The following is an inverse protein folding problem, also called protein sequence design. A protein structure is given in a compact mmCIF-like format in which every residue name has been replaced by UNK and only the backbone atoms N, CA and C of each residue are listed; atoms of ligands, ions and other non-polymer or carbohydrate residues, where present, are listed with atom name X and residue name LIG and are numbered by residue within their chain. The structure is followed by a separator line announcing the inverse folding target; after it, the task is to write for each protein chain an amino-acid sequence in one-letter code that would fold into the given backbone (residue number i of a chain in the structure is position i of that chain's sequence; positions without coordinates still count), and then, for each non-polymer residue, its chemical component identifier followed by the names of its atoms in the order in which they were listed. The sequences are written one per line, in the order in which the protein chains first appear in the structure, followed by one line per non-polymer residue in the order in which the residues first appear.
data_IF_757805652960
#
_entry.id   IF_757805652960
#
_cell.length_a   1.000
_cell.length_b   1.000
_cell.length_c   1.000
_cell.angle_alpha   90.00
_cell.angle_beta   90.00
_cell.angle_gamma   90.00
#
_symmetry.space_group_name_H-M   'P 1'
#
loop_
_entity.id
_entity.type
_entity.pdbx_description
1 polymer ?
2 non-polymer ?
3 water ?
#
# COMPACT_ATOMS: atom_id res chain seq x y z
N UNK A 5 11.76 -19.67 6.19
CA UNK A 5 11.64 -18.37 5.46
C UNK A 5 10.72 -17.42 6.22
N UNK A 6 10.82 -16.14 5.87
CA UNK A 6 9.91 -15.10 6.34
C UNK A 6 8.61 -15.29 5.58
N UNK A 7 7.51 -15.66 6.26
CA UNK A 7 6.25 -15.83 5.54
C UNK A 7 5.77 -14.53 4.88
N UNK A 8 6.17 -13.40 5.45
CA UNK A 8 5.81 -12.09 4.86
C UNK A 8 6.47 -11.83 3.49
N UNK A 9 7.57 -12.53 3.22
CA UNK A 9 8.29 -12.31 1.97
C UNK A 9 8.29 -13.55 1.07
N UNK A 10 7.49 -14.55 1.41
CA UNK A 10 7.34 -15.72 0.52
C UNK A 10 6.09 -15.51 -0.31
N UNK A 11 6.26 -15.24 -1.61
CA UNK A 11 5.10 -14.86 -2.44
C UNK A 11 4.10 -16.00 -2.52
N UNK A 12 2.84 -15.66 -2.25
CA UNK A 12 1.77 -16.64 -2.31
C UNK A 12 0.46 -15.93 -2.63
N UNK A 13 -0.43 -16.57 -3.41
CA UNK A 13 -1.74 -15.97 -3.62
C UNK A 13 -2.66 -16.23 -2.44
N UNK A 14 -3.79 -15.53 -2.39
CA UNK A 14 -4.78 -15.81 -1.36
C UNK A 14 -5.62 -17.01 -1.76
N UNK A 15 -5.53 -18.09 -0.99
CA UNK A 15 -6.28 -19.32 -1.27
C UNK A 15 -7.76 -19.04 -1.13
N UNK A 16 -8.56 -19.48 -2.10
CA UNK A 16 -10.00 -19.28 -2.05
C UNK A 16 -10.66 -20.34 -1.14
N UNK A 17 -11.08 -19.91 0.05
CA UNK A 17 -11.75 -20.84 0.99
C UNK A 17 -13.24 -20.53 1.10
N UNK A 18 -13.73 -19.67 0.21
CA UNK A 18 -15.14 -19.26 0.20
C UNK A 18 -15.88 -19.76 -1.03
N UNK A 19 -15.22 -19.71 -2.19
CA UNK A 19 -15.78 -20.31 -3.42
C UNK A 19 -16.14 -19.42 -4.59
N UNK A 20 -16.06 -18.11 -4.46
CA UNK A 20 -16.47 -17.21 -5.54
C UNK A 20 -15.30 -16.67 -6.38
N UNK A 21 -14.08 -17.05 -6.01
CA UNK A 21 -12.88 -16.69 -6.77
C UNK A 21 -12.62 -15.19 -6.95
N UNK A 22 -13.08 -14.38 -6.00
CA UNK A 22 -12.94 -12.92 -6.11
C UNK A 22 -11.50 -12.41 -6.17
N UNK A 23 -10.62 -13.00 -5.36
CA UNK A 23 -9.22 -12.54 -5.34
C UNK A 23 -8.55 -12.73 -6.70
N UNK A 24 -8.70 -13.92 -7.28
CA UNK A 24 -8.10 -14.19 -8.59
C UNK A 24 -8.76 -13.32 -9.68
N UNK A 25 -10.06 -13.06 -9.56
CA UNK A 25 -10.75 -12.16 -10.50
C UNK A 25 -10.14 -10.76 -10.52
N UNK A 26 -9.82 -10.22 -9.33
CA UNK A 26 -9.25 -8.90 -9.20
C UNK A 26 -7.86 -8.87 -9.80
N UNK A 27 -7.03 -9.84 -9.41
CA UNK A 27 -5.67 -9.98 -9.95
C UNK A 27 -5.72 -10.03 -11.49
N UNK A 28 -6.59 -10.88 -12.02
CA UNK A 28 -6.72 -11.02 -13.49
C UNK A 28 -7.13 -9.71 -14.17
N UNK A 29 -8.01 -8.95 -13.52
CA UNK A 29 -8.43 -7.65 -14.05
C UNK A 29 -7.22 -6.71 -14.10
N UNK A 30 -6.43 -6.72 -13.04
CA UNK A 30 -5.29 -5.82 -12.96
C UNK A 30 -4.25 -6.20 -14.00
N UNK A 31 -4.06 -7.50 -14.19
CA UNK A 31 -3.15 -8.00 -15.22
C UNK A 31 -3.61 -7.48 -16.59
N UNK A 32 -4.91 -7.56 -16.85
CA UNK A 32 -5.50 -7.05 -18.09
C UNK A 32 -5.32 -5.55 -18.22
N UNK A 33 -5.45 -4.84 -17.09
CA UNK A 33 -5.24 -3.38 -17.06
C UNK A 33 -3.83 -3.05 -17.54
N UNK A 34 -2.84 -3.72 -16.94
CA UNK A 34 -1.43 -3.52 -17.32
C UNK A 34 -1.18 -3.88 -18.79
N UNK A 35 -1.79 -4.97 -19.27
CA UNK A 35 -1.64 -5.38 -20.67
C UNK A 35 -2.18 -4.30 -21.63
N UNK A 36 -3.28 -3.67 -21.23
CA UNK A 36 -3.95 -2.68 -22.06
C UNK A 36 -3.51 -1.21 -21.91
N UNK A 37 -3.01 -0.82 -20.73
CA UNK A 37 -2.73 0.59 -20.45
C UNK A 37 -1.24 0.89 -20.36
N UNK A 38 -0.94 2.18 -20.28
CA UNK A 38 0.44 2.67 -20.13
C UNK A 38 0.48 3.69 -19.00
N UNK A 39 0.30 3.21 -17.75
CA UNK A 39 0.28 4.11 -16.60
C UNK A 39 1.65 4.70 -16.28
N UNK A 40 1.65 5.92 -15.76
CA UNK A 40 2.85 6.53 -15.23
C UNK A 40 3.03 6.19 -13.77
N UNK A 41 1.91 5.86 -13.11
CA UNK A 41 1.92 5.56 -11.66
C UNK A 41 1.06 4.34 -11.42
N UNK A 42 1.58 3.40 -10.63
CA UNK A 42 0.82 2.20 -10.27
C UNK A 42 0.72 2.16 -8.75
N UNK A 43 -0.51 2.09 -8.24
CA UNK A 43 -0.73 1.99 -6.77
C UNK A 43 -1.06 0.55 -6.46
N UNK A 44 -0.40 -0.04 -5.46
CA UNK A 44 -0.72 -1.42 -5.12
C UNK A 44 -0.67 -1.60 -3.61
N UNK A 45 -1.59 -2.41 -3.11
CA UNK A 45 -1.60 -2.66 -1.69
C UNK A 45 -2.91 -3.25 -1.24
N UNK A 46 -3.30 -2.88 -0.03
CA UNK A 46 -4.48 -3.48 0.55
C UNK A 46 -5.75 -2.60 0.38
N UNK A 47 -6.82 -2.77 1.33
CA UNK A 47 -8.10 -2.05 1.25
C UNK A 47 -7.90 -0.56 1.30
N UNK A 48 -6.79 -0.05 2.02
CA UNK A 48 -6.54 1.42 2.11
C UNK A 48 -6.20 2.00 0.76
N UNK A 49 -5.51 1.21 -0.07
CA UNK A 49 -5.20 1.64 -1.43
C UNK A 49 -6.43 1.52 -2.29
N UNK A 50 -7.08 0.35 -2.25
CA UNK A 50 -8.24 0.07 -3.08
C UNK A 50 -9.33 1.14 -2.93
N UNK A 51 -9.71 1.45 -1.68
CA UNK A 51 -10.81 2.38 -1.39
C UNK A 51 -10.44 3.84 -1.69
N UNK A 52 -9.17 4.10 -1.94
CA UNK A 52 -8.74 5.41 -2.36
C UNK A 52 -9.33 5.68 -3.73
N UNK A 53 -9.48 4.62 -4.54
CA UNK A 53 -10.04 4.69 -5.88
C UNK A 53 -11.54 4.96 -5.88
N UNK A 54 -12.21 4.47 -4.84
CA UNK A 54 -13.66 4.62 -4.70
C UNK A 54 -14.07 6.00 -4.22
N UNK A 55 -13.11 6.80 -3.79
CA UNK A 55 -13.41 8.15 -3.35
C UNK A 55 -13.36 9.09 -4.55
N UNK A 56 -14.03 10.24 -4.43
CA UNK A 56 -14.00 11.28 -5.47
C UNK A 56 -12.63 11.95 -5.54
N UNK A 57 -11.85 11.81 -4.47
CA UNK A 57 -10.45 12.31 -4.38
C UNK A 57 -9.55 11.70 -5.46
N UNK A 58 -9.86 10.48 -5.87
CA UNK A 58 -9.07 9.76 -6.87
C UNK A 58 -9.13 10.42 -8.25
N UNK A 59 -10.35 10.78 -8.65
CA UNK A 59 -10.58 11.40 -9.95
C UNK A 59 -10.04 12.83 -10.02
N UNK A 60 -9.91 13.47 -8.86
CA UNK A 60 -9.44 14.86 -8.83
C UNK A 60 -7.93 15.00 -8.61
N UNK A 61 -7.34 14.05 -7.89
CA UNK A 61 -5.91 14.14 -7.54
C UNK A 61 -5.01 13.18 -8.32
N UNK A 62 -5.50 11.98 -8.62
CA UNK A 62 -4.63 10.90 -9.12
C UNK A 62 -4.89 10.47 -10.56
N UNK A 63 -6.15 10.48 -10.99
CA UNK A 63 -6.50 10.22 -12.40
C UNK A 63 -5.65 11.04 -13.37
N UNK A 64 -5.51 12.37 -13.12
CA UNK A 64 -4.70 13.20 -14.02
C UNK A 64 -3.25 12.70 -14.18
N UNK A 65 -2.78 11.87 -13.25
CA UNK A 65 -1.41 11.38 -13.26
C UNK A 65 -1.22 10.12 -14.09
N UNK A 66 -2.30 9.59 -14.65
CA UNK A 66 -2.27 8.38 -15.44
C UNK A 66 -1.89 7.21 -14.54
N UNK A 67 -2.84 6.84 -13.69
CA UNK A 67 -2.57 5.87 -12.62
C UNK A 67 -3.52 4.68 -12.63
N UNK A 68 -3.00 3.52 -12.20
CA UNK A 68 -3.78 2.33 -12.03
C UNK A 68 -3.76 1.98 -10.55
N UNK A 69 -4.91 1.51 -10.04
CA UNK A 69 -5.03 1.19 -8.62
C UNK A 69 -5.24 -0.33 -8.49
N UNK A 70 -4.25 -1.03 -7.94
CA UNK A 70 -4.33 -2.49 -7.82
C UNK A 70 -4.49 -2.91 -6.35
N UNK A 71 -5.26 -2.14 -5.60
CA UNK A 71 -5.47 -2.48 -4.20
C UNK A 71 -6.44 -3.63 -4.11
N UNK A 72 -6.21 -4.51 -3.14
CA UNK A 72 -7.12 -5.61 -2.89
C UNK A 72 -7.34 -5.71 -1.38
N UNK A 73 -8.60 -5.63 -0.96
CA UNK A 73 -8.89 -5.77 0.47
C UNK A 73 -8.39 -7.07 1.09
N UNK A 74 -7.75 -6.99 2.27
CA UNK A 74 -7.28 -8.14 2.99
C UNK A 74 -5.85 -8.60 2.69
N UNK A 75 -5.22 -8.05 1.65
CA UNK A 75 -3.87 -8.48 1.25
C UNK A 75 -2.81 -8.15 2.32
N UNK A 76 -1.91 -9.11 2.51
CA UNK A 76 -0.70 -8.94 3.32
C UNK A 76 0.45 -8.75 2.33
N UNK A 77 1.65 -8.47 2.83
CA UNK A 77 2.80 -8.21 1.98
C UNK A 77 3.07 -9.35 0.97
N UNK A 78 3.02 -10.61 1.42
CA UNK A 78 3.37 -11.73 0.54
C UNK A 78 2.37 -11.84 -0.62
N UNK A 79 1.15 -11.35 -0.42
CA UNK A 79 0.12 -11.40 -1.47
C UNK A 79 0.42 -10.35 -2.53
N UNK A 80 0.81 -9.17 -2.07
CA UNK A 80 1.16 -8.12 -3.00
C UNK A 80 2.37 -8.56 -3.83
N UNK A 81 3.34 -9.17 -3.15
CA UNK A 81 4.57 -9.65 -3.79
C UNK A 81 4.26 -10.67 -4.91
N UNK A 82 3.39 -11.61 -4.60
CA UNK A 82 2.94 -12.61 -5.60
C UNK A 82 2.31 -11.95 -6.81
N UNK A 83 1.43 -10.98 -6.57
CA UNK A 83 0.73 -10.28 -7.63
C UNK A 83 1.66 -9.50 -8.56
N UNK A 84 2.67 -8.88 -7.97
CA UNK A 84 3.65 -8.13 -8.74
C UNK A 84 4.54 -9.07 -9.59
N UNK A 85 4.79 -10.27 -9.09
CA UNK A 85 5.63 -11.25 -9.80
C UNK A 85 4.80 -12.02 -10.85
N UNK A 86 3.48 -12.00 -10.69
CA UNK A 86 2.60 -12.82 -11.54
C UNK A 86 1.70 -12.06 -12.48
N UNK A 87 2.24 -11.01 -13.10
CA UNK A 87 1.53 -10.36 -14.21
C UNK A 87 1.21 -8.88 -14.08
N UNK A 88 1.12 -8.37 -12.85
CA UNK A 88 0.66 -6.99 -12.69
C UNK A 88 1.70 -5.93 -13.06
N UNK A 89 2.95 -6.33 -13.22
CA UNK A 89 4.02 -5.42 -13.65
C UNK A 89 4.42 -5.61 -15.10
N UNK A 90 3.68 -6.45 -15.79
CA UNK A 90 4.00 -6.76 -17.20
C UNK A 90 3.40 -5.76 -18.17
N UNK A 91 4.07 -5.53 -19.31
CA UNK A 91 3.57 -4.62 -20.38
C UNK A 91 3.46 -3.14 -20.01
N UNK A 92 4.10 -2.75 -18.91
CA UNK A 92 4.08 -1.35 -18.45
C UNK A 92 5.49 -0.87 -18.12
N UNK A 93 5.65 0.45 -18.01
CA UNK A 93 6.91 1.06 -17.64
C UNK A 93 6.63 2.32 -16.83
N UNK A 94 6.03 2.16 -15.64
CA UNK A 94 5.68 3.31 -14.81
C UNK A 94 6.86 4.12 -14.30
N UNK A 95 6.62 5.40 -14.05
CA UNK A 95 7.63 6.27 -13.46
C UNK A 95 7.71 6.05 -11.96
N UNK A 96 6.56 5.74 -11.35
CA UNK A 96 6.47 5.54 -9.90
C UNK A 96 5.51 4.40 -9.56
N UNK A 97 5.92 3.59 -8.58
CA UNK A 97 5.05 2.57 -7.98
C UNK A 97 4.82 2.94 -6.51
N UNK A 98 3.57 3.01 -6.12
CA UNK A 98 3.23 3.33 -4.73
C UNK A 98 2.79 2.04 -4.00
N UNK A 99 3.42 1.78 -2.86
CA UNK A 99 3.19 0.57 -2.11
C UNK A 99 2.59 0.94 -0.74
N UNK A 100 1.52 0.26 -0.37
CA UNK A 100 0.90 0.48 0.94
C UNK A 100 0.25 -0.83 1.41
N UNK A 101 0.97 -1.56 2.25
CA UNK A 101 0.55 -2.89 2.69
C UNK A 101 1.35 -3.25 3.96
N UNK A 102 0.80 -4.09 4.82
CA UNK A 102 1.48 -4.56 6.01
C UNK A 102 0.58 -4.53 7.23
N UNK A 103 -0.48 -3.71 7.20
CA UNK A 103 -1.41 -3.65 8.33
C UNK A 103 -2.21 -4.96 8.55
N UNK A 104 -2.32 -5.78 7.50
CA UNK A 104 -3.05 -7.05 7.57
C UNK A 104 -2.19 -8.27 7.90
N UNK A 105 -0.90 -8.04 8.09
CA UNK A 105 0.07 -9.13 8.35
C UNK A 105 -0.03 -9.74 9.77
N UNK A 106 -1.24 -10.14 10.15
CA UNK A 106 -1.47 -10.69 11.48
C UNK A 106 -0.70 -11.99 11.68
N UNK A 107 0.01 -12.06 12.79
CA UNK A 107 0.77 -13.28 13.10
C UNK A 107 2.23 -13.19 12.67
N UNK A 108 2.56 -12.09 11.99
CA UNK A 108 3.93 -11.78 11.60
C UNK A 108 4.46 -10.70 12.53
N UNK A 109 5.74 -10.81 12.95
CA UNK A 109 6.36 -9.78 13.79
C UNK A 109 6.59 -8.51 12.97
N UNK A 110 6.82 -7.39 13.63
CA UNK A 110 7.08 -6.14 12.88
C UNK A 110 8.31 -6.30 11.98
N UNK A 111 9.31 -7.04 12.47
CA UNK A 111 10.51 -7.31 11.68
C UNK A 111 10.18 -8.10 10.42
N UNK A 112 9.37 -9.13 10.54
CA UNK A 112 8.97 -9.91 9.34
C UNK A 112 8.20 -9.05 8.34
N UNK A 113 7.23 -8.28 8.85
CA UNK A 113 6.46 -7.40 7.97
C UNK A 113 7.42 -6.47 7.24
N UNK A 114 8.39 -5.90 7.96
CA UNK A 114 9.39 -5.04 7.30
C UNK A 114 10.12 -5.79 6.18
N UNK A 115 10.48 -7.03 6.46
CA UNK A 115 11.15 -7.88 5.46
C UNK A 115 10.27 -8.07 4.24
N UNK A 116 8.96 -8.19 4.44
CA UNK A 116 8.02 -8.31 3.29
C UNK A 116 7.97 -7.05 2.45
N UNK A 117 7.99 -5.90 3.12
CA UNK A 117 7.98 -4.61 2.42
C UNK A 117 9.27 -4.43 1.63
N UNK A 118 10.38 -4.81 2.23
CA UNK A 118 11.68 -4.67 1.56
C UNK A 118 11.76 -5.59 0.34
N UNK A 119 11.14 -6.75 0.45
CA UNK A 119 11.05 -7.70 -0.66
C UNK A 119 10.23 -7.11 -1.82
N UNK A 120 9.17 -6.37 -1.49
CA UNK A 120 8.32 -5.74 -2.50
C UNK A 120 9.14 -4.68 -3.24
N UNK A 121 9.86 -3.86 -2.48
CA UNK A 121 10.67 -2.79 -3.08
C UNK A 121 11.73 -3.40 -4.01
N UNK A 122 12.40 -4.44 -3.52
CA UNK A 122 13.44 -5.13 -4.31
C UNK A 122 12.89 -5.70 -5.62
N UNK A 123 11.73 -6.36 -5.56
CA UNK A 123 11.12 -6.93 -6.77
C UNK A 123 10.82 -5.82 -7.78
N UNK A 124 10.25 -4.74 -7.28
CA UNK A 124 9.94 -3.61 -8.15
C UNK A 124 11.24 -3.05 -8.74
N UNK A 125 12.30 -2.99 -7.93
CA UNK A 125 13.60 -2.50 -8.42
C UNK A 125 14.17 -3.40 -9.50
N UNK A 126 13.79 -4.66 -9.48
CA UNK A 126 14.29 -5.62 -10.49
C UNK A 126 13.45 -5.59 -11.77
N UNK A 127 12.14 -5.69 -11.63
CA UNK A 127 11.24 -5.75 -12.78
C UNK A 127 11.04 -4.39 -13.47
N UNK A 128 11.05 -3.30 -12.71
CA UNK A 128 10.79 -1.94 -13.19
C UNK A 128 11.88 -1.02 -12.64
N UNK A 129 13.16 -1.28 -13.00
CA UNK A 129 14.31 -0.54 -12.44
C UNK A 129 14.26 1.00 -12.63
N UNK A 130 13.59 1.50 -13.66
CA UNK A 130 13.47 2.94 -13.88
C UNK A 130 12.49 3.63 -12.91
N UNK A 131 11.62 2.85 -12.26
CA UNK A 131 10.59 3.44 -11.40
C UNK A 131 11.10 3.82 -10.01
N UNK A 132 10.66 4.99 -9.51
CA UNK A 132 10.90 5.32 -8.12
C UNK A 132 9.85 4.56 -7.34
N UNK A 133 10.16 4.22 -6.10
CA UNK A 133 9.20 3.50 -5.28
C UNK A 133 8.85 4.33 -4.05
N UNK A 134 7.54 4.53 -3.83
CA UNK A 134 7.07 5.24 -2.64
C UNK A 134 6.37 4.22 -1.73
N UNK A 135 6.83 4.12 -0.48
CA UNK A 135 6.20 3.25 0.52
C UNK A 135 5.50 4.11 1.59
N UNK A 136 4.19 3.90 1.74
CA UNK A 136 3.43 4.63 2.74
C UNK A 136 3.54 3.93 4.07
N UNK A 137 3.64 4.72 5.15
CA UNK A 137 3.73 4.10 6.48
C UNK A 137 2.38 3.45 6.81
N UNK A 138 2.40 2.46 7.69
CA UNK A 138 1.19 1.82 8.16
C UNK A 138 0.52 2.76 9.16
N UNK A 139 -0.77 3.00 8.96
CA UNK A 139 -1.51 3.90 9.83
C UNK A 139 -1.89 3.28 11.18
N UNK A 140 -2.11 4.13 12.22
CA UNK A 140 -2.59 3.58 13.48
C UNK A 140 -3.99 3.02 13.25
N UNK A 141 -4.43 2.17 14.18
CA UNK A 141 -5.75 1.57 14.06
C UNK A 141 -6.25 1.23 15.47
N UNK A 142 -7.54 0.96 15.58
CA UNK A 142 -8.13 0.63 16.87
C UNK A 142 -8.57 1.94 17.49
N UNK A 143 -9.69 1.91 18.22
CA UNK A 143 -10.16 3.14 18.86
C UNK A 143 -9.26 3.63 19.97
N UNK A 144 -8.66 2.70 20.71
CA UNK A 144 -7.81 3.02 21.84
C UNK A 144 -6.41 2.41 21.69
N UNK A 145 -5.47 2.82 22.58
CA UNK A 145 -4.10 2.23 22.51
C UNK A 145 -4.15 0.71 22.51
N UNK A 146 -3.37 0.08 21.63
CA UNK A 146 -3.40 -1.39 21.49
C UNK A 146 -2.12 -1.88 20.82
N UNK A 147 -1.83 -3.20 20.89
CA UNK A 147 -0.60 -3.77 20.31
C UNK A 147 -0.38 -3.48 18.83
N UNK A 148 -1.45 -3.38 18.05
CA UNK A 148 -1.30 -3.14 16.62
C UNK A 148 -0.81 -1.77 16.33
N UNK A 149 -1.08 -0.83 17.23
CA UNK A 149 -0.55 0.52 17.06
C UNK A 149 0.97 0.49 17.22
N UNK A 150 1.45 -0.14 18.28
CA UNK A 150 2.90 -0.30 18.50
C UNK A 150 3.57 -1.07 17.35
N UNK A 151 2.94 -2.17 16.91
CA UNK A 151 3.44 -2.96 15.81
C UNK A 151 3.66 -2.11 14.55
N UNK A 152 2.62 -1.39 14.14
CA UNK A 152 2.68 -0.63 12.89
C UNK A 152 3.72 0.49 13.01
N UNK A 153 3.80 1.10 14.20
CA UNK A 153 4.81 2.12 14.46
C UNK A 153 6.20 1.52 14.28
N UNK A 154 6.43 0.35 14.86
CA UNK A 154 7.73 -0.31 14.79
C UNK A 154 8.08 -0.63 13.31
N UNK A 155 7.09 -1.13 12.56
CA UNK A 155 7.30 -1.41 11.12
C UNK A 155 7.73 -0.12 10.41
N UNK A 156 7.02 0.97 10.66
CA UNK A 156 7.36 2.26 10.06
C UNK A 156 8.78 2.70 10.38
N UNK A 157 9.20 2.50 11.62
CA UNK A 157 10.55 2.90 12.05
C UNK A 157 11.57 2.08 11.26
N UNK A 158 11.34 0.76 11.21
CA UNK A 158 12.27 -0.16 10.57
C UNK A 158 12.32 0.05 9.07
N UNK A 159 11.15 0.22 8.45
CA UNK A 159 11.07 0.47 7.02
C UNK A 159 11.74 1.79 6.66
N UNK A 160 11.48 2.82 7.47
CA UNK A 160 12.07 4.13 7.23
C UNK A 160 13.60 4.03 7.29
N UNK A 161 14.13 3.27 8.26
CA UNK A 161 15.58 3.05 8.38
C UNK A 161 16.13 2.29 7.18
N UNK A 162 15.37 1.30 6.71
CA UNK A 162 15.78 0.51 5.55
C UNK A 162 15.85 1.34 4.27
N UNK A 163 14.87 2.23 4.08
CA UNK A 163 14.78 3.02 2.86
C UNK A 163 15.61 4.32 2.82
N UNK A 164 16.11 4.76 3.97
CA UNK A 164 16.71 6.11 4.04
C UNK A 164 17.89 6.30 3.06
N UNK A 165 18.78 5.31 2.97
CA UNK A 165 19.92 5.38 2.05
C UNK A 165 19.67 4.83 0.65
N UNK A 166 18.39 4.69 0.31
CA UNK A 166 17.94 4.15 -0.97
C UNK A 166 17.40 5.37 -1.71
N UNK A 167 18.18 5.93 -2.65
CA UNK A 167 17.88 7.27 -3.22
C UNK A 167 16.84 7.31 -4.36
N UNK A 168 16.01 6.24 -4.44
CA UNK A 168 14.83 6.32 -5.40
C UNK A 168 13.73 5.45 -4.81
N UNK A 169 13.87 5.23 -3.51
CA UNK A 169 12.84 4.62 -2.67
C UNK A 169 12.53 5.74 -1.69
N UNK A 170 11.24 5.99 -1.46
CA UNK A 170 10.81 7.12 -0.64
C UNK A 170 9.78 6.64 0.38
N UNK A 171 10.14 6.74 1.66
CA UNK A 171 9.19 6.44 2.74
C UNK A 171 8.34 7.67 3.01
N UNK A 172 7.02 7.50 3.02
CA UNK A 172 6.12 8.63 3.30
C UNK A 172 5.18 8.31 4.49
N UNK A 173 5.26 9.13 5.53
CA UNK A 173 4.33 9.00 6.66
C UNK A 173 3.21 9.94 6.36
N UNK A 174 2.07 9.40 5.91
CA UNK A 174 0.94 10.22 5.58
C UNK A 174 -0.01 10.47 6.75
N UNK A 175 0.39 10.08 7.97
CA UNK A 175 -0.48 10.21 9.16
C UNK A 175 -0.39 11.66 9.67
N UNK A 176 -1.50 12.42 9.57
CA UNK A 176 -1.53 13.81 10.05
C UNK A 176 -1.70 13.93 11.57
N UNK A 177 -1.94 12.80 12.21
CA UNK A 177 -2.03 12.71 13.67
C UNK A 177 -3.40 12.19 14.05
N UNK A 178 -3.80 11.07 13.44
CA UNK A 178 -5.09 10.49 13.76
C UNK A 178 -5.26 10.12 15.24
N UNK A 179 -4.20 9.65 15.89
CA UNK A 179 -4.29 9.33 17.31
C UNK A 179 -4.23 10.63 18.12
N UNK A 180 -5.34 10.98 18.75
CA UNK A 180 -5.44 12.21 19.56
C UNK A 180 -4.73 12.11 20.93
N UNK A 181 -4.68 13.24 21.65
CA UNK A 181 -4.05 13.32 22.97
C UNK A 181 -4.61 12.32 23.96
N UNK A 182 -5.91 12.05 23.89
CA UNK A 182 -6.53 11.12 24.83
C UNK A 182 -6.29 9.66 24.41
N UNK A 183 -5.50 9.48 23.35
CA UNK A 183 -5.16 8.14 22.84
C UNK A 183 -6.21 7.51 21.94
N UNK A 184 -7.22 8.29 21.54
CA UNK A 184 -8.32 7.76 20.72
C UNK A 184 -8.20 8.14 19.25
N UNK A 185 -8.83 7.33 18.39
CA UNK A 185 -8.98 7.64 17.00
C UNK A 185 -10.45 7.93 16.79
N UNK A 186 -10.77 9.06 16.17
CA UNK A 186 -12.17 9.45 15.93
C UNK A 186 -12.79 8.64 14.80
N UNK A 187 -14.03 8.18 15.00
CA UNK A 187 -14.74 7.48 13.92
C UNK A 187 -15.03 8.40 12.71
N UNK A 188 -14.85 9.71 12.93
CA UNK A 188 -14.96 10.66 11.81
C UNK A 188 -13.80 10.57 10.84
N UNK A 189 -12.65 10.08 11.31
CA UNK A 189 -11.48 9.88 10.45
C UNK A 189 -11.42 8.44 9.90
N UNK A 190 -11.76 7.48 10.76
CA UNK A 190 -11.77 6.04 10.43
C UNK A 190 -13.08 5.49 11.02
N UNK A 191 -14.04 5.25 10.15
CA UNK A 191 -15.37 4.87 10.59
C UNK A 191 -15.42 3.57 11.40
N UNK A 192 -14.46 2.68 11.15
CA UNK A 192 -14.32 1.44 11.87
C UNK A 192 -12.92 1.31 12.53
N UNK A 193 -12.27 2.44 12.74
CA UNK A 193 -10.94 2.50 13.38
C UNK A 193 -9.86 1.77 12.54
N UNK A 194 -10.11 1.63 11.24
CA UNK A 194 -9.13 1.01 10.32
C UNK A 194 -9.19 1.68 8.95
N UNK A 195 -10.33 1.57 8.29
CA UNK A 195 -10.54 2.19 6.98
C UNK A 195 -10.70 3.68 7.19
N UNK A 196 -10.32 4.45 6.18
CA UNK A 196 -10.44 5.93 6.23
C UNK A 196 -11.78 6.41 5.65
N UNK A 197 -12.41 7.33 6.35
CA UNK A 197 -13.55 8.05 5.79
C UNK A 197 -13.05 9.01 4.71
N UNK A 198 -13.97 9.67 4.01
CA UNK A 198 -13.60 10.70 3.05
C UNK A 198 -12.72 11.76 3.74
N UNK A 199 -13.11 12.14 4.95
CA UNK A 199 -12.40 13.10 5.77
C UNK A 199 -11.00 12.60 6.14
N UNK A 200 -10.90 11.29 6.35
CA UNK A 200 -9.63 10.67 6.70
C UNK A 200 -8.69 10.67 5.51
N UNK A 201 -9.24 10.38 4.34
CA UNK A 201 -8.44 10.31 3.11
C UNK A 201 -7.88 11.67 2.69
N UNK A 202 -8.58 12.74 3.04
CA UNK A 202 -8.17 14.08 2.63
C UNK A 202 -6.70 14.41 2.94
N UNK A 203 -6.28 14.38 4.23
CA UNK A 203 -4.87 14.69 4.51
C UNK A 203 -3.89 13.61 3.99
N UNK A 204 -4.32 12.35 3.97
CA UNK A 204 -3.48 11.27 3.49
C UNK A 204 -3.17 11.49 2.00
N UNK A 205 -4.22 11.61 1.20
CA UNK A 205 -4.08 11.75 -0.26
C UNK A 205 -3.37 13.04 -0.65
N UNK A 206 -3.64 14.10 0.12
CA UNK A 206 -2.99 15.38 -0.08
C UNK A 206 -1.48 15.22 0.06
N UNK A 207 -1.03 14.55 1.13
CA UNK A 207 0.38 14.28 1.38
C UNK A 207 0.98 13.46 0.24
N UNK A 208 0.30 12.39 -0.15
CA UNK A 208 0.76 11.55 -1.25
C UNK A 208 0.84 12.33 -2.57
N UNK A 209 -0.23 13.04 -2.91
CA UNK A 209 -0.29 13.78 -4.17
C UNK A 209 0.85 14.79 -4.27
N UNK A 210 1.16 15.43 -3.15
CA UNK A 210 2.25 16.39 -3.08
C UNK A 210 3.58 15.72 -3.46
N UNK A 211 3.93 14.65 -2.75
CA UNK A 211 5.14 13.88 -3.03
C UNK A 211 5.21 13.43 -4.50
N UNK A 212 4.12 12.85 -5.00
CA UNK A 212 4.04 12.40 -6.39
C UNK A 212 4.33 13.54 -7.36
N UNK A 213 3.81 14.73 -7.05
CA UNK A 213 4.10 15.91 -7.88
C UNK A 213 5.59 16.27 -7.91
N UNK A 214 6.25 16.22 -6.75
CA UNK A 214 7.67 16.54 -6.68
C UNK A 214 8.49 15.55 -7.51
N UNK A 215 8.27 14.25 -7.29
CA UNK A 215 9.03 13.21 -7.98
C UNK A 215 8.78 13.24 -9.49
N UNK A 216 7.52 13.47 -9.86
CA UNK A 216 7.11 13.43 -11.25
C UNK A 216 7.61 14.66 -12.00
#
# INVERSE_FOLDING_TARGET
MSGDENPASKPTPVQDVQGDGRWMSLHHRFVADSKDKEPEVVFIGDSLVQLMHQSEIWRELFSPLHALNFGIGGDSTQHVLWRLENGELEHIRPKIVVVWVGTNNHGHTAEQVTGGIKAIVQLVNERQPQARVVVLGLLPRGQHPNPLREKNRRVNELVRAALAGHPRAHFLDADPGFVHSDGTISHHDMYDYLHLSRLGYTPVCRALHSLLLRLLTQDQGQGGAPLPEPSP
#
